data_IF_760588711032
#
_entry.id   IF_760588711032
#
_cell.length_a   1.000
_cell.length_b   1.000
_cell.length_c   1.000
_cell.angle_alpha   90.00
_cell.angle_beta   90.00
_cell.angle_gamma   90.00
#
_symmetry.space_group_name_H-M   'P 1'
#
loop_
_entity.id
_entity.type
_entity.pdbx_description
1 polymer ?
#
# COMPACT_ATOMS: atom_id res chain seq x y z
N UNK A 1 -3.28 11.55 1.84
CA UNK A 1 -2.93 10.29 1.62
C UNK A 1 -1.36 10.40 1.66
N UNK A 2 -1.06 11.45 1.18
CA UNK A 2 0.85 11.14 0.98
C UNK A 2 1.58 11.41 2.26
N UNK A 3 1.09 11.90 3.48
CA UNK A 3 1.25 11.83 4.73
C UNK A 3 1.18 10.38 5.43
N UNK A 4 0.71 9.54 4.53
CA UNK A 4 0.70 7.87 5.76
C UNK A 4 1.61 7.59 4.57
N UNK A 5 1.49 7.88 3.08
CA UNK A 5 2.55 6.89 2.15
C UNK A 5 3.91 7.40 2.89
N UNK A 6 4.25 8.10 3.19
CA UNK A 6 5.66 9.04 3.54
C UNK A 6 5.81 8.25 4.54
N UNK A 7 4.99 7.23 5.68
CA UNK A 7 5.78 6.46 6.71
C UNK A 7 5.99 4.74 6.24
N UNK A 8 5.64 4.88 4.79
CA UNK A 8 6.27 3.20 4.52
C UNK A 8 7.24 3.54 4.17
N UNK A 9 8.48 2.38 4.37
CA UNK A 9 9.29 3.01 3.67
C UNK A 9 9.42 2.35 2.04
N UNK A 10 10.62 2.78 1.42
CA UNK A 10 10.63 2.77 0.12
C UNK A 10 9.78 1.72 -0.53
N UNK A 11 10.07 0.92 -0.35
CA UNK A 11 9.49 -0.75 -0.90
C UNK A 11 8.23 -0.86 -1.34
N UNK A 12 7.73 -0.63 0.50
CA UNK A 12 6.51 -0.67 0.49
C UNK A 12 5.09 0.47 -0.60
N UNK A 13 5.95 1.96 -0.03
CA UNK A 13 5.34 2.85 -0.96
C UNK A 13 5.62 2.93 -2.70
N UNK A 14 6.55 2.01 -2.67
CA UNK A 14 6.48 1.68 -4.48
C UNK A 14 5.02 0.93 -4.89
N UNK A 15 5.16 -0.18 -3.99
CA UNK A 15 4.39 -1.52 -4.37
C UNK A 15 2.95 -0.57 -4.05
N UNK A 16 2.72 -0.02 -3.39
CA UNK A 16 1.23 -0.10 -2.91
C UNK A 16 0.63 1.79 -4.49
N UNK A 17 1.52 2.26 -4.34
CA UNK A 17 1.80 3.71 -5.33
C UNK A 17 1.27 2.69 -7.00
N UNK A 18 2.21 1.61 -7.04
CA UNK A 18 1.67 1.05 -8.25
C UNK A 18 0.77 0.25 -8.52
N UNK A 19 0.73 -0.80 -7.25
CA UNK A 19 -0.73 -1.72 -7.07
C UNK A 19 -2.27 -0.85 -6.98
N UNK A 20 -1.82 0.24 -6.43
CA UNK A 20 -3.47 0.81 -6.24
C UNK A 20 -3.31 2.10 -7.76
N UNK A 21 -2.49 2.27 -8.14
CA UNK A 21 -2.65 3.34 -9.28
C UNK A 21 -2.60 4.70 -8.90
N UNK A 22 -1.91 5.31 -7.70
CA UNK A 22 -1.23 6.37 -7.05
C UNK A 22 -0.61 7.21 -7.47
N UNK A 23 0.00 8.44 -7.39
CA UNK A 23 0.62 9.42 -7.93
C UNK A 23 1.07 9.07 -9.05
N UNK A 24 -0.53 9.20 -10.12
CA UNK A 24 -0.33 8.98 -11.56
C UNK A 24 -0.03 7.41 -12.08
N UNK A 25 0.97 6.39 -11.38
CA UNK A 25 0.97 5.17 -12.02
C UNK A 25 -0.51 4.61 -11.92
N UNK A 26 -0.23 3.95 -13.45
CA UNK A 26 -1.62 3.30 -13.90
C UNK A 26 -1.54 1.90 -12.63
N UNK A 27 -2.55 1.20 -12.36
CA UNK A 27 -2.97 -0.25 -11.71
C UNK A 27 -2.01 -1.12 -12.53
N UNK A 28 -0.69 -1.89 -11.79
CA UNK A 28 -0.01 -2.74 -12.49
C UNK A 28 -0.44 -4.43 -11.06
N UNK A 29 -0.13 -5.33 -11.97
CA UNK A 29 -0.66 -6.39 -11.04
C UNK A 29 0.85 -6.63 -10.23
N UNK A 30 0.62 -7.63 -9.39
CA UNK A 30 1.87 -8.58 -8.05
C UNK A 30 3.07 -8.75 -9.47
N UNK A 31 2.93 -9.45 -10.39
CA UNK A 31 3.92 -9.83 -11.03
C UNK A 31 4.85 -8.98 -12.30
N UNK A 32 3.57 -7.92 -12.68
CA UNK A 32 4.27 -6.68 -13.12
C UNK A 32 5.18 -6.26 -12.42
N UNK A 33 5.08 -5.81 -10.95
CA UNK A 33 5.45 -4.80 -9.89
C UNK A 33 6.76 -5.44 -9.44
N UNK A 34 7.10 -7.29 -9.82
CA UNK A 34 7.97 -8.00 -9.19
C UNK A 34 8.90 -8.29 -9.76
N UNK A 35 8.35 -7.81 -11.48
CA UNK A 35 9.34 -8.04 -12.43
C UNK A 35 10.35 -7.02 -12.33
N UNK A 36 9.50 -5.62 -12.31
CA UNK A 36 10.13 -3.72 -12.26
C UNK A 36 10.88 -3.68 -11.57
N UNK A 37 10.96 -4.12 -9.91
CA UNK A 37 11.49 -4.14 -9.09
C UNK A 37 12.35 -5.05 -8.41
N UNK A 38 12.50 -6.17 -9.50
CA UNK A 38 13.37 -7.68 -9.65
C UNK A 38 13.12 -8.44 -8.30
N UNK A 39 11.89 -8.46 -7.74
CA UNK A 39 11.70 -9.41 -6.62
C UNK A 39 10.27 -10.48 -7.01
N UNK A 40 10.03 -11.72 -6.84
CA UNK A 40 9.32 -12.86 -6.99
C UNK A 40 8.04 -11.99 -6.38
N UNK A 41 6.57 -12.36 -7.55
CA UNK A 41 4.97 -12.05 -7.30
C UNK A 41 4.85 -12.18 -5.39
N UNK A 42 5.29 -12.97 -5.11
CA UNK A 42 4.79 -13.90 -3.27
C UNK A 42 5.51 -12.05 -2.50
N UNK A 43 7.16 -12.23 -3.19
CA UNK A 43 7.77 -10.95 -2.15
C UNK A 43 6.86 -9.84 -2.47
N UNK A 44 6.11 -9.32 -3.78
CA UNK A 44 5.61 -8.11 -3.59
C UNK A 44 4.20 -8.47 -2.59
N UNK A 45 3.69 -9.67 -2.90
CA UNK A 45 2.69 -10.10 -1.97
C UNK A 45 2.61 -9.69 -0.66
N UNK A 46 3.69 -10.32 -0.30
CA UNK A 46 4.40 -9.77 1.26
C UNK A 46 4.43 -8.79 1.44
N UNK A 47 5.04 -7.56 0.91
CA UNK A 47 5.29 -6.38 0.62
C UNK A 47 3.94 -5.41 0.68
N UNK A 48 3.28 -5.99 -0.10
CA UNK A 48 1.65 -5.07 0.26
C UNK A 48 0.83 -5.23 1.45
N UNK A 49 0.92 -6.69 1.83
CA UNK A 49 -0.06 -6.89 3.12
C UNK A 49 0.90 -6.27 4.50
N UNK A 50 2.21 -6.16 4.48
CA UNK A 50 2.54 -5.39 4.94
C UNK A 50 2.43 -3.77 4.78
N UNK A 51 2.80 -3.41 3.95
CA UNK A 51 2.30 -1.95 3.76
C UNK A 51 0.93 -1.32 4.07
N UNK A 52 0.01 -2.21 3.91
CA UNK A 52 -1.60 -2.24 4.38
C UNK A 52 -1.84 -2.53 5.75
N UNK A 53 -1.41 -3.45 6.49
CA UNK A 53 -1.22 -3.45 7.64
C UNK A 53 -0.53 -2.01 8.46
N UNK A 54 0.58 -1.73 8.42
CA UNK A 54 1.24 -0.37 8.46
C UNK A 54 -0.08 0.74 8.23
N UNK A 55 -0.38 0.71 7.45
CA UNK A 55 -0.76 2.21 6.62
C UNK A 55 -2.48 2.24 8.47
N UNK A 56 -3.03 0.70 7.93
CA UNK A 56 -4.16 0.44 9.24
C UNK A 56 -3.38 1.28 10.81
N UNK A 57 -2.67 0.38 10.78
CA UNK A 57 -1.98 1.23 12.29
C UNK A 57 -1.86 2.71 12.42
N UNK A 58 -1.50 3.21 11.02
CA UNK A 58 -0.85 4.83 11.01
C UNK A 58 -2.49 5.46 11.41
N UNK A 59 -3.45 5.02 10.56
CA UNK A 59 -4.71 5.42 10.32
C UNK A 59 -5.32 5.25 11.76
N UNK A 60 -5.53 4.36 12.62
CA UNK A 60 -6.11 3.83 13.67
C UNK A 60 -5.57 4.52 15.01
N UNK A 61 -3.97 5.32 15.24
CA UNK A 61 -2.88 6.06 15.88
C UNK A 61 -3.64 7.47 15.44
N UNK A 62 -3.89 8.13 14.82
CA UNK A 62 -4.62 9.63 14.02
C UNK A 62 -6.00 9.99 14.18
N UNK A 63 -6.67 8.46 15.13
CA UNK A 63 -8.32 8.25 15.75
C UNK A 63 -8.69 8.06 14.24
N UNK A 64 -8.62 7.51 13.41
CA UNK A 64 -9.57 7.11 12.01
C UNK A 64 -9.76 5.77 12.46
N UNK A 65 -11.42 4.91 12.63
CA UNK A 65 -11.35 3.67 12.89
C UNK A 65 -11.47 3.56 11.29
N UNK A 66 -11.08 2.41 10.88
CA UNK A 66 -11.27 1.51 9.59
C UNK A 66 -12.74 1.68 9.36
N UNK A 67 -12.88 1.15 10.38
CA UNK A 67 -14.85 0.37 10.47
C UNK A 67 -15.78 1.35 10.29
N UNK A 68 -15.44 3.15 10.95
CA UNK A 68 -15.98 3.94 10.34
C UNK A 68 -16.10 4.48 8.89
N UNK A 69 -15.03 4.55 8.46
CA UNK A 69 -14.80 4.20 7.14
C UNK A 69 -15.78 4.21 6.44
N UNK A 70 -15.71 2.40 6.41
CA UNK A 70 -16.86 1.32 5.94
C UNK A 70 -18.26 1.25 6.30
N UNK A 71 -18.77 1.92 7.31
CA UNK A 71 -19.78 1.97 8.15
C UNK A 71 -21.01 2.83 7.62
N UNK A 72 -20.28 3.86 6.40
CA UNK A 72 -21.35 4.21 5.87
C UNK A 72 -21.63 3.80 4.37
N UNK A 73 -22.36 2.49 4.51
CA UNK A 73 -22.46 1.52 3.21
C UNK A 73 -24.27 0.66 3.47
#
# INVERSE_FOLDING_TARGET
IDAWLGQLNDKQRAVVERRFGLHGYEIATLEEVGNEIGVTRERVRQIQIEALKRLRQILEREGFSVEALFAEG
#
